data_IF_071577479159
#
_entry.id   IF_071577479159
#
_cell.length_a   1.000
_cell.length_b   1.000
_cell.length_c   1.000
_cell.angle_alpha   90.00
_cell.angle_beta   90.00
_cell.angle_gamma   90.00
#
_symmetry.space_group_name_H-M   'P 1'
#
loop_
_entity.id
_entity.type
_entity.pdbx_description
1 polymer ?
#
# COMPACT_ATOMS: atom_id res chain seq x y z
N UNK A 1 68.24 36.91 -5.10
CA UNK A 1 67.59 36.52 -3.64
C UNK A 1 66.35 36.02 -3.45
N UNK A 2 65.31 36.63 -4.09
CA UNK A 2 63.86 36.92 -4.26
C UNK A 2 62.88 35.16 -4.23
N UNK A 3 63.98 34.53 -5.02
CA UNK A 3 63.34 33.12 -5.14
C UNK A 3 62.82 32.28 -4.16
N UNK A 4 63.98 32.18 -2.99
CA UNK A 4 63.64 31.07 -1.68
C UNK A 4 62.93 31.67 -0.68
N UNK A 5 62.24 32.81 -0.57
CA UNK A 5 61.74 33.37 0.01
C UNK A 5 60.23 32.81 -0.45
N UNK A 6 59.87 33.08 -1.57
CA UNK A 6 58.63 32.25 -2.23
C UNK A 6 58.56 30.83 -1.39
N UNK A 7 59.66 30.06 -2.16
CA UNK A 7 59.98 28.89 -1.78
C UNK A 7 59.44 28.09 -0.09
N UNK A 8 60.02 28.97 0.61
CA UNK A 8 59.67 29.49 2.29
C UNK A 8 58.38 29.33 2.40
N UNK A 9 57.81 30.56 1.87
CA UNK A 9 56.37 30.56 1.92
C UNK A 9 55.06 29.79 1.46
N UNK A 10 55.72 28.97 0.63
CA UNK A 10 54.86 28.06 0.14
C UNK A 10 54.81 26.19 0.49
N UNK A 11 55.91 26.45 1.60
CA UNK A 11 56.23 25.29 2.42
C UNK A 11 55.22 25.37 3.97
N UNK A 12 55.03 26.52 4.34
CA UNK A 12 53.86 26.86 5.58
C UNK A 12 52.57 26.16 5.03
N UNK A 13 52.14 26.63 4.22
CA UNK A 13 50.28 26.31 3.93
C UNK A 13 50.38 24.54 3.95
N UNK A 14 51.31 24.10 3.02
CA UNK A 14 51.17 22.62 2.86
C UNK A 14 51.74 22.24 4.29
N UNK A 15 52.98 22.63 5.28
CA UNK A 15 52.65 22.09 6.05
C UNK A 15 51.46 22.00 7.29
N UNK A 16 51.10 23.53 7.18
CA UNK A 16 49.57 23.27 7.93
C UNK A 16 48.30 22.05 6.85
N UNK A 17 48.64 22.17 5.93
CA UNK A 17 47.49 20.77 5.34
C UNK A 17 48.06 19.65 5.48
N UNK A 18 48.99 19.43 5.81
CA UNK A 18 49.50 17.60 5.76
C UNK A 18 49.62 17.74 7.54
N UNK A 19 49.63 18.74 8.49
CA UNK A 19 49.17 18.55 9.84
C UNK A 19 47.73 18.82 10.09
N UNK A 20 46.90 19.27 9.31
CA UNK A 20 45.15 19.22 9.52
C UNK A 20 44.65 18.06 9.74
N UNK A 21 44.37 17.54 11.04
CA UNK A 21 43.39 16.60 10.88
C UNK A 21 42.25 16.64 10.63
N UNK A 22 41.45 17.54 10.68
CA UNK A 22 39.97 17.80 9.38
C UNK A 22 39.97 17.00 8.57
N UNK A 23 41.37 17.22 7.07
CA UNK A 23 41.17 15.91 6.32
C UNK A 23 40.83 14.97 6.34
N UNK A 24 40.96 14.32 7.46
CA UNK A 24 41.07 12.33 8.10
C UNK A 24 40.14 12.36 8.44
N UNK A 25 39.17 13.21 8.65
CA UNK A 25 37.34 13.10 9.41
C UNK A 25 37.07 13.57 7.93
N UNK A 26 37.26 13.95 6.88
CA UNK A 26 36.30 14.34 5.73
C UNK A 26 36.87 13.03 4.85
N UNK A 27 37.54 12.40 4.90
CA UNK A 27 37.74 10.85 3.93
C UNK A 27 36.69 9.79 4.83
N UNK A 28 36.97 9.91 6.46
CA UNK A 28 35.96 8.95 6.84
C UNK A 28 34.26 9.40 6.69
N UNK A 29 34.07 10.34 6.68
CA UNK A 29 32.70 10.57 6.36
C UNK A 29 32.20 10.57 4.87
N UNK A 30 33.25 10.35 4.17
CA UNK A 30 33.18 10.34 2.77
C UNK A 30 32.74 8.93 2.47
N UNK A 31 33.85 7.80 3.42
CA UNK A 31 33.32 6.34 3.05
C UNK A 31 32.23 6.76 3.58
N UNK A 32 31.90 6.89 4.68
CA UNK A 32 30.21 6.36 5.44
C UNK A 32 29.06 7.01 4.74
N UNK A 33 28.96 8.59 4.24
CA UNK A 33 28.33 9.28 3.47
C UNK A 33 27.70 8.10 2.48
N UNK A 34 27.74 7.53 1.57
CA UNK A 34 27.24 6.62 0.68
C UNK A 34 26.20 5.42 1.49
N UNK A 35 26.44 5.20 2.72
CA UNK A 35 25.66 4.17 3.49
C UNK A 35 24.42 4.86 4.25
N UNK A 36 24.78 6.12 4.56
CA UNK A 36 24.23 7.27 5.16
C UNK A 36 22.76 7.52 4.31
N UNK A 37 23.50 7.80 2.68
CA UNK A 37 22.20 8.26 1.82
C UNK A 37 21.19 7.10 1.36
N UNK A 38 22.37 6.02 1.04
CA UNK A 38 21.08 4.52 0.85
C UNK A 38 20.14 4.14 2.02
N UNK A 39 20.49 4.35 3.39
CA UNK A 39 19.70 3.76 4.74
C UNK A 39 18.65 5.24 4.45
N UNK A 40 19.27 6.37 4.78
CA UNK A 40 18.05 7.55 4.56
C UNK A 40 17.13 7.35 3.23
N UNK A 41 17.47 6.95 2.11
CA UNK A 41 16.62 7.26 1.50
C UNK A 41 15.89 5.59 0.87
N UNK A 42 16.11 4.78 1.29
CA UNK A 42 15.54 3.39 1.54
C UNK A 42 14.60 3.62 2.71
N UNK A 43 14.98 4.14 3.57
CA UNK A 43 14.32 4.65 5.22
C UNK A 43 12.78 5.14 4.47
N UNK A 44 12.71 6.23 3.66
CA UNK A 44 11.63 7.30 2.98
C UNK A 44 10.81 6.09 2.53
N UNK A 45 11.28 5.58 1.01
CA UNK A 45 10.90 4.96 0.21
C UNK A 45 10.16 3.91 1.46
N UNK A 46 10.38 2.95 2.41
CA UNK A 46 10.30 1.74 2.96
C UNK A 46 8.67 2.15 3.84
N UNK A 47 9.03 3.47 4.19
CA UNK A 47 7.72 4.31 5.17
C UNK A 47 6.50 4.91 4.08
N UNK A 48 6.99 5.19 2.94
CA UNK A 48 5.80 5.87 1.87
C UNK A 48 5.10 4.35 1.62
N UNK A 49 6.23 3.03 1.56
CA UNK A 49 5.00 2.06 1.05
C UNK A 49 4.33 1.50 1.78
N UNK A 50 5.06 1.69 3.20
CA UNK A 50 3.74 1.35 4.46
C UNK A 50 2.85 2.08 4.75
N UNK A 51 2.82 3.85 4.56
CA UNK A 51 1.98 4.62 4.59
C UNK A 51 0.57 4.10 3.41
N UNK A 52 1.02 3.81 2.25
CA UNK A 52 0.33 3.65 1.05
C UNK A 52 -0.37 2.40 1.75
N UNK A 53 -0.02 1.26 2.27
CA UNK A 53 -0.37 -0.04 2.80
C UNK A 53 -1.54 -0.13 3.28
N UNK A 54 -1.05 1.43 4.46
CA UNK A 54 -2.34 1.35 5.66
C UNK A 54 -3.57 1.74 4.80
N UNK A 55 -3.40 2.76 3.58
CA UNK A 55 -4.35 3.61 3.40
C UNK A 55 -5.42 2.01 2.48
N UNK A 56 -4.36 1.16 1.79
CA UNK A 56 -5.07 0.28 0.89
C UNK A 56 -5.83 -0.55 2.38
N UNK A 57 -5.58 -0.73 3.07
CA UNK A 57 -6.28 -1.44 4.31
C UNK A 57 -7.40 -1.06 4.60
N UNK A 58 -7.40 0.31 4.92
CA UNK A 58 -8.39 1.65 5.39
C UNK A 58 -9.55 1.31 4.61
N UNK A 59 -9.25 1.21 2.98
CA UNK A 59 -10.15 1.35 2.38
C UNK A 59 -11.15 -0.01 1.74
N UNK A 60 -10.53 -1.23 2.16
CA UNK A 60 -10.87 -2.39 2.15
C UNK A 60 -12.19 -2.57 3.18
N UNK A 61 -11.53 -1.59 4.63
CA UNK A 61 -12.24 -1.83 5.90
C UNK A 61 -13.07 -0.95 5.45
N UNK A 62 -13.08 0.30 5.31
CA UNK A 62 -14.11 1.83 4.71
C UNK A 62 -15.46 0.72 3.72
N UNK A 63 -14.86 -0.14 2.91
CA UNK A 63 -15.90 -0.74 1.94
C UNK A 63 -16.72 -1.92 2.31
N UNK A 64 -15.86 -2.96 3.21
CA UNK A 64 -16.70 -3.81 3.54
C UNK A 64 -17.62 -3.18 5.60
N UNK A 65 -17.49 -2.52 5.72
CA UNK A 65 -18.14 -1.49 6.73
C UNK A 65 -19.29 -0.88 6.32
N UNK A 66 -19.51 -0.19 4.86
CA UNK A 66 -20.71 0.35 4.01
C UNK A 66 -21.55 -0.50 3.72
N UNK A 67 -20.99 -1.97 3.06
CA UNK A 67 -21.91 -2.85 2.60
C UNK A 67 -22.48 -3.90 3.74
N UNK A 68 -21.57 -4.37 4.95
CA UNK A 68 -22.22 -4.92 5.76
C UNK A 68 -23.65 -3.94 6.57
N UNK A 69 -23.23 -2.75 6.69
CA UNK A 69 -24.50 -1.93 7.01
C UNK A 69 -25.79 -1.85 6.51
N UNK A 70 -25.78 -2.20 5.51
CA UNK A 70 -26.46 -2.22 3.89
C UNK A 70 -28.01 -3.66 3.96
N UNK A 71 -29.13 -3.41 3.88
CA UNK A 71 -29.75 -4.64 4.06
C UNK A 71 -30.21 -4.74 2.29
N UNK A 72 -30.08 -3.78 1.50
CA UNK A 72 -29.83 -4.09 -0.03
C UNK A 72 -29.28 -2.95 -0.23
N UNK A 73 -28.66 -3.12 -1.88
CA UNK A 73 -27.86 -2.11 -2.69
C UNK A 73 -28.70 -2.39 -3.67
N UNK A 74 -28.63 -0.68 -4.21
CA UNK A 74 -29.09 -0.93 -5.66
C UNK A 74 -27.51 -0.14 -6.55
N UNK A 75 -27.88 -0.27 -7.99
CA UNK A 75 -26.19 0.08 -8.66
C UNK A 75 -25.59 1.18 -8.32
N UNK A 76 -26.38 2.49 -8.14
CA UNK A 76 -26.46 3.69 -7.65
C UNK A 76 -25.83 3.56 -6.34
N UNK A 77 -26.01 3.11 -5.23
CA UNK A 77 -25.44 2.99 -3.56
C UNK A 77 -24.51 2.02 -4.25
N UNK A 78 -24.44 0.94 -4.86
CA UNK A 78 -22.95 0.25 -4.45
C UNK A 78 -21.73 1.09 -5.36
N UNK A 79 -21.98 1.91 -6.95
CA UNK A 79 -20.82 2.72 -7.33
C UNK A 79 -20.55 4.20 -6.05
N UNK A 80 -21.74 4.20 -5.22
CA UNK A 80 -21.49 5.43 -4.20
C UNK A 80 -20.31 4.71 -3.44
N UNK A 81 -20.88 3.77 -3.23
CA UNK A 81 -19.81 3.20 -2.39
C UNK A 81 -18.30 2.84 -2.44
N UNK A 82 -18.30 1.79 -3.93
CA UNK A 82 -17.33 1.74 -4.55
C UNK A 82 -16.54 3.33 -4.90
N UNK A 83 -17.23 4.32 -4.96
CA UNK A 83 -16.14 5.76 -5.56
C UNK A 83 -15.67 6.27 -4.15
N UNK A 84 -16.27 5.62 -3.03
CA UNK A 84 -15.35 6.30 -1.62
C UNK A 84 -14.36 5.89 -1.54
N UNK A 85 -14.24 4.90 -2.09
CA UNK A 85 -12.58 4.41 -2.06
C UNK A 85 -11.51 5.21 -2.15
N UNK A 86 -12.05 6.34 -2.96
CA UNK A 86 -11.05 7.51 -3.81
C UNK A 86 -10.63 8.41 -3.58
N UNK A 87 -11.71 8.38 -2.09
CA UNK A 87 -11.41 10.00 -0.96
C UNK A 87 -10.91 9.04 -0.04
N UNK A 88 -10.84 8.05 0.53
CA UNK A 88 -9.81 7.55 1.51
C UNK A 88 -8.41 7.11 1.20
N UNK A 89 -8.55 6.80 -0.19
CA UNK A 89 -6.87 6.91 -0.45
C UNK A 89 -5.72 8.32 -0.30
N UNK A 90 -7.11 9.47 -0.48
CA UNK A 90 -5.98 10.39 -0.46
C UNK A 90 -5.37 10.43 0.58
N UNK A 91 -4.28 11.00 0.44
CA UNK A 91 -3.48 12.03 -0.98
C UNK A 91 -3.19 11.29 -1.83
N UNK A 92 -3.11 9.76 -2.29
CA UNK A 92 -2.53 9.08 -3.24
C UNK A 92 -3.27 9.15 -4.62
N UNK A 93 -2.77 8.37 -5.38
CA UNK A 93 -3.90 9.01 -6.83
C UNK A 93 -4.87 7.62 -6.90
N UNK A 94 -6.25 7.70 -6.85
CA UNK A 94 -7.26 7.04 -7.09
C UNK A 94 -7.37 6.27 -8.62
N UNK A 95 -6.35 6.74 -9.15
CA UNK A 95 -6.21 6.29 -10.73
C UNK A 95 -5.54 4.74 -10.51
N UNK A 96 -4.82 4.63 -9.65
CA UNK A 96 -4.27 3.26 -9.12
C UNK A 96 -5.14 2.08 -8.42
N UNK A 97 -5.67 2.67 -8.02
CA UNK A 97 -6.57 1.48 -7.05
C UNK A 97 -7.64 0.41 -7.57
N UNK A 98 -7.90 -0.89 -7.20
CA UNK A 98 -8.67 -1.74 -7.71
C UNK A 98 -9.20 -1.79 -6.65
N UNK A 99 -10.79 -1.84 -6.42
CA UNK A 99 -11.81 -2.37 -5.27
C UNK A 99 -12.19 -3.31 -5.63
N UNK A 100 -13.03 -4.57 -4.99
CA UNK A 100 -13.72 -5.70 -5.58
C UNK A 100 -14.25 -5.96 -3.95
N UNK A 101 -15.55 -5.59 -3.96
CA UNK A 101 -16.38 -6.15 -3.14
C UNK A 101 -17.39 -7.53 -3.82
N UNK A 102 -17.00 -8.19 -2.95
CA UNK A 102 -18.18 -9.21 -3.14
C UNK A 102 -19.23 -9.99 -1.84
N UNK A 103 -20.18 -10.51 -2.20
CA UNK A 103 -21.03 -11.29 -1.27
C UNK A 103 -20.48 -12.73 -1.43
N UNK A 104 -20.27 -13.79 -0.49
CA UNK A 104 -19.60 -14.76 -0.43
C UNK A 104 -20.46 -15.92 1.05
N UNK A 105 -21.33 -16.54 0.33
CA UNK A 105 -22.23 -17.73 1.13
C UNK A 105 -22.11 -18.53 0.88
N UNK A 106 -21.85 -19.21 2.38
CA UNK A 106 -21.33 -20.09 3.35
C UNK A 106 -22.51 -21.62 3.27
N UNK A 107 -22.56 -22.41 2.66
CA UNK A 107 -23.87 -23.36 2.44
C UNK A 107 -23.46 -24.47 4.01
N UNK A 108 -24.48 -25.67 4.46
CA UNK A 108 -24.36 -26.26 4.91
C UNK A 108 -22.97 -27.05 5.28
N UNK A 109 -22.56 -27.78 3.84
CA UNK A 109 -21.74 -28.24 3.62
C UNK A 109 -19.81 -27.26 3.32
N UNK A 110 -20.48 -26.12 4.32
CA UNK A 110 -19.42 -25.17 4.41
C UNK A 110 -18.45 -25.04 3.14
N UNK A 111 -19.20 -25.17 1.74
CA UNK A 111 -18.64 -24.83 0.59
C UNK A 111 -19.02 -22.95 0.73
N UNK A 112 -17.97 -22.34 -0.11
CA UNK A 112 -18.60 -20.86 0.06
C UNK A 112 -18.48 -20.15 -1.74
N UNK A 113 -19.39 -19.88 -1.74
CA UNK A 113 -19.45 -19.80 -3.17
C UNK A 113 -19.89 -17.93 -3.11
N UNK A 114 -19.46 -17.32 -4.20
CA UNK A 114 -19.73 -15.68 -4.51
C UNK A 114 -21.39 -15.87 -4.83
N UNK A 115 -22.25 -15.18 -4.11
CA UNK A 115 -23.57 -14.65 -5.00
C UNK A 115 -23.33 -13.15 -5.77
N UNK A 116 -22.82 -12.12 -5.49
CA UNK A 116 -22.37 -11.10 -6.24
C UNK A 116 -21.29 -10.76 -6.06
N UNK A 117 -20.52 -10.12 -6.87
CA UNK A 117 -19.26 -9.51 -7.11
C UNK A 117 -19.32 -7.81 -7.98
N UNK A 118 -18.86 -6.77 -7.30
CA UNK A 118 -18.95 -5.40 -8.08
C UNK A 118 -17.36 -4.94 -7.67
N UNK A 119 -16.92 -4.02 -8.91
CA UNK A 119 -15.81 -3.88 -8.62
C UNK A 119 -15.59 -2.10 -9.29
N UNK A 120 -14.12 -1.34 -9.08
CA UNK A 120 -14.23 -0.63 -9.46
C UNK A 120 -12.49 -0.31 -10.54
N UNK A 121 -12.58 -0.28 -11.05
CA UNK A 121 -11.12 -0.70 -11.79
C UNK A 121 -10.32 -2.09 -11.83
N UNK A 122 -11.14 -3.33 -11.29
CA UNK A 122 -10.71 -4.48 -11.31
C UNK A 122 -11.44 -5.34 -11.98
N UNK A 123 -11.55 -6.42 -11.61
CA UNK A 123 -12.76 -7.68 -11.80
C UNK A 123 -13.52 -8.43 -11.10
N UNK A 124 -14.50 -8.03 -11.73
CA UNK A 124 -15.82 -8.36 -10.98
C UNK A 124 -15.64 -10.28 -10.84
N UNK A 125 -15.91 -11.16 -10.06
CA UNK A 125 -15.79 -12.39 -9.71
C UNK A 125 -17.32 -13.03 -10.21
N UNK A 126 -17.20 -14.28 -10.99
CA UNK A 126 -18.79 -14.04 -11.54
C UNK A 126 -19.50 -15.08 -10.35
N UNK A 127 -21.01 -14.89 -10.53
CA UNK A 127 -21.98 -15.53 -9.86
C UNK A 127 -21.85 -17.13 -9.42
N UNK A 128 -21.82 -17.31 -8.08
CA UNK A 128 -21.62 -19.45 -7.98
C UNK A 128 -20.10 -19.78 -8.48
N UNK A 129 -19.20 -19.01 -8.68
CA UNK A 129 -17.88 -19.02 -7.87
C UNK A 129 -17.49 -19.54 -6.81
N UNK A 130 -16.75 -20.80 -6.83
CA UNK A 130 -16.31 -21.16 -5.43
C UNK A 130 -15.18 -20.22 -5.41
N UNK A 131 -15.09 -20.23 -3.42
CA UNK A 131 -14.16 -19.56 -2.85
C UNK A 131 -13.62 -20.03 -1.74
N UNK A 132 -12.38 -20.34 -1.65
CA UNK A 132 -11.45 -20.67 -0.54
C UNK A 132 -11.50 -19.92 0.61
N UNK A 133 -12.14 -20.21 1.55
CA UNK A 133 -12.10 -19.29 2.56
C UNK A 133 -11.24 -20.29 3.82
N UNK A 134 -10.50 -19.62 4.88
CA UNK A 134 -9.95 -20.06 6.12
C UNK A 134 -11.16 -20.77 6.58
N UNK A 135 -10.70 -22.01 7.59
CA UNK A 135 -11.52 -22.71 8.02
C UNK A 135 -12.40 -21.58 9.50
N UNK A 136 -11.49 -20.76 9.77
CA UNK A 136 -12.50 -19.93 10.61
C UNK A 136 -13.40 -19.20 10.31
N UNK A 137 -13.51 -18.80 9.11
CA UNK A 137 -14.70 -18.10 8.40
C UNK A 137 -15.61 -19.54 8.03
N UNK A 138 -15.41 -20.24 7.45
CA UNK A 138 -16.51 -21.63 7.20
C UNK A 138 -17.48 -22.07 8.38
N UNK A 139 -18.27 -20.66 8.99
CA UNK A 139 -19.20 -21.09 9.63
C UNK A 139 -20.41 -21.43 8.35
N UNK A 140 -21.23 -22.68 8.97
CA UNK A 140 -22.55 -23.43 8.18
C UNK A 140 -23.45 -22.35 8.05
N UNK A 141 -23.89 -22.33 7.00
CA UNK A 141 -25.35 -21.23 6.77
C UNK A 141 -25.26 -19.95 6.48
N UNK A 142 -23.96 -19.18 6.62
CA UNK A 142 -23.88 -17.61 6.84
C UNK A 142 -23.28 -17.21 5.46
N UNK A 143 -23.32 -15.51 5.64
CA UNK A 143 -23.12 -14.83 4.60
C UNK A 143 -21.86 -13.80 5.26
N UNK A 144 -21.19 -13.67 4.83
CA UNK A 144 -19.63 -12.64 4.72
C UNK A 144 -19.80 -11.88 3.08
N UNK A 145 -19.21 -10.35 3.73
CA UNK A 145 -18.90 -9.27 2.75
C UNK A 145 -17.34 -9.45 2.55
N UNK A 146 -17.14 -9.80 1.30
CA UNK A 146 -15.65 -9.99 1.12
C UNK A 146 -15.12 -8.55 0.40
N UNK A 147 -14.40 -7.75 1.14
CA UNK A 147 -13.19 -6.22 0.66
C UNK A 147 -12.42 -6.60 0.08
N UNK A 148 -12.04 -6.77 -1.20
CA UNK A 148 -10.67 -6.62 -1.87
C UNK A 148 -9.77 -5.08 -2.16
N UNK A 149 -9.36 -4.78 -2.05
CA UNK A 149 -8.31 -3.82 -2.53
C UNK A 149 -6.52 -4.28 -2.89
N UNK A 150 -6.65 -3.12 -4.05
CA UNK A 150 -5.32 -3.50 -4.53
C UNK A 150 -4.73 -2.02 -4.99
N UNK A 151 -3.47 -1.32 -4.53
CA UNK A 151 -2.79 -0.40 -5.01
C UNK A 151 -1.52 -0.73 -6.24
N UNK A 152 -1.50 -0.06 -7.25
CA UNK A 152 -0.02 -0.03 -7.66
C UNK A 152 0.80 1.02 -7.64
N UNK A 153 1.65 0.63 -6.32
CA UNK A 153 2.81 1.30 -6.03
C UNK A 153 3.90 1.20 -6.66
N UNK A 154 4.54 2.32 -6.83
CA UNK A 154 5.67 2.57 -7.73
C UNK A 154 6.22 3.91 -6.74
N UNK A 155 7.56 3.09 -6.43
CA UNK A 155 8.65 4.18 -5.50
C UNK A 155 8.98 5.64 -6.29
N UNK A 156 9.10 6.32 -6.08
CA UNK A 156 9.81 7.85 -6.28
C UNK A 156 10.96 7.80 -6.98
N UNK A 157 11.85 6.94 -5.72
CA UNK A 157 13.37 7.37 -6.08
C UNK A 157 13.91 6.63 -6.77
N UNK A 158 13.42 4.76 -6.78
CA UNK A 158 13.52 3.50 -7.23
C UNK A 158 15.16 3.35 -7.30
N UNK A 159 15.68 3.34 -5.95
CA UNK A 159 16.86 3.15 -5.97
C UNK A 159 17.14 2.00 -5.30
N UNK A 160 16.77 1.79 -4.21
CA UNK A 160 16.61 0.49 -3.13
C UNK A 160 15.42 -0.79 -3.69
N UNK A 161 14.30 -0.21 -3.95
CA UNK A 161 13.37 -0.99 -4.31
C UNK A 161 12.75 -0.02 -6.09
N UNK A 162 12.54 -1.41 -6.70
CA UNK A 162 13.13 -0.67 -8.09
C UNK A 162 11.42 -1.73 -8.89
N UNK A 163 10.88 -0.77 -9.46
CA UNK A 163 9.59 -1.77 -10.22
C UNK A 163 8.33 -0.86 -9.31
N UNK A 164 6.90 -1.68 -10.22
CA UNK A 164 5.49 -1.17 -9.63
C UNK A 164 5.58 -2.64 -8.89
N UNK A 165 4.94 -2.31 -7.38
CA UNK A 165 4.80 -3.67 -6.43
C UNK A 165 2.72 -3.16 -6.54
N UNK A 166 2.60 -4.42 -6.04
CA UNK A 166 1.07 -4.57 -5.69
C UNK A 166 0.82 -4.61 -4.44
N UNK A 167 0.22 -3.38 -3.71
CA UNK A 167 -0.20 -3.71 -2.11
C UNK A 167 -1.57 -3.89 -2.15
N UNK A 168 -1.79 -5.41 -1.83
CA UNK A 168 -3.45 -5.80 -1.33
C UNK A 168 -4.02 -6.36 -0.14
N UNK A 169 -4.80 -5.68 -0.22
CA UNK A 169 -5.68 -6.34 1.67
C UNK A 169 -6.94 -6.71 1.09
N UNK A 170 -7.33 -7.37 2.20
CA UNK A 170 -8.70 -8.25 2.10
C UNK A 170 -9.24 -8.30 3.32
N UNK A 171 -10.70 -8.31 3.61
CA UNK A 171 -11.51 -8.00 4.96
C UNK A 171 -12.54 -8.85 4.40
N UNK A 172 -13.08 -9.84 5.14
CA UNK A 172 -14.08 -10.05 5.51
C UNK A 172 -14.89 -9.55 6.70
N UNK A 173 -15.99 -9.62 6.31
CA UNK A 173 -17.32 -9.06 7.55
C UNK A 173 -18.36 -9.75 7.30
N UNK A 174 -19.04 -9.96 8.51
CA UNK A 174 -20.61 -10.40 8.52
C UNK A 174 -21.85 -9.02 8.25
N UNK A 175 -22.58 -9.02 7.64
CA UNK A 175 -23.69 -8.28 7.51
C UNK A 175 -24.08 -7.84 8.55
N UNK A 176 -23.90 -6.62 9.17
CA UNK A 176 -24.53 -6.11 10.23
C UNK A 176 -26.04 -6.20 10.73
N UNK A 177 -27.19 -5.69 9.56
CA UNK A 177 -28.33 -5.10 9.75
C UNK A 177 -29.74 -6.41 9.32
N UNK A 178 -29.13 -7.09 8.60
CA UNK A 178 -29.42 -7.96 7.90
C UNK A 178 -28.69 -9.99 8.11
N UNK A 179 -29.01 -10.67 7.99
CA UNK A 179 -28.31 -11.86 8.02
C UNK A 179 -27.88 -11.86 6.54
N UNK A 180 -28.31 -11.40 5.65
CA UNK A 180 -27.57 -11.59 3.75
C UNK A 180 -27.93 -9.87 3.36
N UNK A 181 -26.88 -9.33 1.85
CA UNK A 181 -27.04 -8.39 1.72
C UNK A 181 -27.80 -8.75 0.10
N UNK A 182 -28.72 -7.68 -0.34
CA UNK A 182 -29.30 -8.25 -1.43
C UNK A 182 -28.27 -7.23 -2.65
N UNK A 183 -28.38 -7.28 -3.34
CA UNK A 183 -28.02 -6.53 -4.62
C UNK A 183 -28.71 -6.25 -5.60
N UNK A 184 -29.66 -5.39 -6.03
CA UNK A 184 -31.06 -4.91 -7.02
C UNK A 184 -30.48 -4.53 -8.01
N UNK A 185 -30.20 -5.39 -9.34
CA UNK A 185 -29.56 -4.64 -10.42
C UNK A 185 -28.42 -3.81 -10.12
N UNK A 186 -27.33 -4.82 -9.40
CA UNK A 186 -25.82 -4.18 -9.16
C UNK A 186 -25.35 -4.96 -10.35
#
# INVERSE_FOLDING_TARGET
MRFARLAARARRPLRRFLRDKRGVSAVEFAMLLPLMITLYLGGVEVSSAIAVDRKVTQVARTLGDLVSQSTSLNATDMSNILNAASSVVQPYSPSLIQVTVSRVDVDANKIAKVVWSKTLNGTARPPNSLVTLDDALKTANTSLIWAETQYAYTPTIGYVITGTMTLRDQIYMRPRLSDTVACNAC
#
